data_IF_668003413695
#
_entry.id   IF_668003413695
#
_cell.length_a   1.000
_cell.length_b   1.000
_cell.length_c   1.000
_cell.angle_alpha   90.00
_cell.angle_beta   90.00
_cell.angle_gamma   90.00
#
_symmetry.space_group_name_H-M   'P 1'
#
loop_
_entity.id
_entity.type
_entity.pdbx_description
1 polymer ?
#
# COMPACT_ATOMS: atom_id res chain seq x y z
N UNK A 1 -2.46 -12.37 -28.52
CA UNK A 1 -2.75 -13.16 -27.65
C UNK A 1 -4.37 -12.74 -26.45
N UNK A 2 -3.80 -12.23 -25.81
CA UNK A 2 -4.64 -11.37 -24.66
C UNK A 2 -6.27 -11.50 -25.15
N UNK A 3 -6.22 -10.08 -26.27
CA UNK A 3 -7.44 -9.23 -27.00
C UNK A 3 -8.05 -11.20 -27.36
N UNK A 4 -7.71 -12.22 -28.25
CA UNK A 4 -8.07 -13.33 -28.95
C UNK A 4 -9.05 -14.22 -27.39
N UNK A 5 -8.24 -14.15 -26.37
CA UNK A 5 -8.25 -15.21 -25.24
C UNK A 5 -9.77 -14.17 -24.58
N UNK A 6 -10.03 -12.58 -25.20
CA UNK A 6 -11.02 -12.27 -23.93
C UNK A 6 -10.61 -11.57 -23.23
N UNK A 7 -9.31 -11.86 -23.08
CA UNK A 7 -8.68 -11.33 -21.56
C UNK A 7 -8.71 -9.14 -21.49
N UNK A 8 -8.58 -9.04 -22.71
CA UNK A 8 -8.35 -7.59 -22.65
C UNK A 8 -9.16 -7.09 -23.96
N UNK A 9 -9.86 -5.95 -23.97
CA UNK A 9 -11.33 -5.34 -24.82
C UNK A 9 -10.76 -4.96 -26.09
N UNK A 10 -9.52 -4.57 -26.23
CA UNK A 10 -8.93 -3.80 -27.35
C UNK A 10 -8.41 -4.41 -28.11
N UNK A 11 -8.40 -4.26 -29.83
CA UNK A 11 -7.65 -5.38 -30.74
C UNK A 11 -6.02 -4.44 -30.57
N UNK A 12 -5.06 -5.17 -30.78
CA UNK A 12 -4.03 -3.96 -30.49
C UNK A 12 -3.58 -4.16 -32.10
N UNK A 13 -3.95 -4.60 -32.65
CA UNK A 13 -3.46 -4.45 -34.06
C UNK A 13 -3.65 -3.22 -35.02
N UNK A 14 -5.08 -2.69 -34.50
CA UNK A 14 -5.86 -1.25 -34.89
C UNK A 14 -5.34 -0.27 -33.94
N UNK A 15 -4.73 -0.46 -32.94
CA UNK A 15 -4.03 0.82 -32.18
C UNK A 15 -2.48 1.15 -32.32
N UNK A 16 -2.10 -0.31 -33.03
CA UNK A 16 -0.35 -0.17 -33.16
C UNK A 16 0.06 -0.68 -31.40
N UNK A 17 -0.48 -1.41 -30.56
CA UNK A 17 0.10 -1.99 -29.50
C UNK A 17 0.77 -3.02 -29.84
N UNK A 18 2.64 -3.04 -29.07
CA UNK A 18 3.26 -3.53 -29.41
C UNK A 18 3.18 -4.51 -28.50
N UNK A 19 3.63 -5.52 -28.69
CA UNK A 19 3.50 -6.66 -27.60
C UNK A 19 5.03 -6.95 -26.59
N UNK A 20 6.05 -6.76 -27.26
CA UNK A 20 7.31 -6.82 -26.62
C UNK A 20 7.35 -5.34 -25.76
N UNK A 21 6.24 -4.25 -25.70
CA UNK A 21 6.06 -3.73 -24.45
C UNK A 21 5.84 -4.38 -23.27
N UNK A 22 5.10 -6.09 -23.20
CA UNK A 22 4.59 -6.32 -22.23
C UNK A 22 5.65 -7.58 -21.74
N UNK A 23 5.95 -8.05 -22.92
CA UNK A 23 6.78 -9.27 -22.68
C UNK A 23 8.01 -9.22 -23.99
N UNK A 24 9.31 -8.81 -23.71
CA UNK A 24 10.01 -8.74 -24.50
C UNK A 24 11.15 -10.06 -24.25
N UNK A 25 11.28 -10.96 -25.60
CA UNK A 25 12.15 -12.28 -25.14
C UNK A 25 13.57 -11.58 -24.95
N UNK A 26 14.19 -10.33 -25.60
CA UNK A 26 15.11 -10.38 -25.00
C UNK A 26 16.15 -10.23 -23.80
N UNK A 27 14.65 -9.88 -22.71
CA UNK A 27 14.84 -9.28 -21.49
C UNK A 27 14.33 -10.49 -20.39
N UNK A 28 14.81 -10.87 -19.54
CA UNK A 28 14.43 -11.81 -18.46
C UNK A 28 13.66 -10.89 -17.47
N UNK A 29 12.02 -10.93 -17.61
CA UNK A 29 11.21 -10.21 -16.86
C UNK A 29 9.81 -11.29 -16.65
N UNK A 30 9.44 -11.17 -15.57
CA UNK A 30 8.22 -11.61 -15.69
C UNK A 30 6.99 -11.04 -16.25
N UNK A 31 6.02 -11.68 -17.13
CA UNK A 31 5.14 -11.29 -17.26
C UNK A 31 4.04 -10.66 -15.97
N UNK A 32 3.76 -9.71 -16.55
CA UNK A 32 2.75 -9.24 -15.36
C UNK A 32 1.65 -8.55 -16.04
N UNK A 33 0.33 -9.26 -15.85
CA UNK A 33 -0.74 -8.64 -16.70
C UNK A 33 -1.47 -7.66 -15.97
N UNK A 34 -0.98 -7.40 -14.53
CA UNK A 34 -1.95 -6.25 -13.40
C UNK A 34 -3.17 -6.88 -13.01
N UNK A 35 -4.13 -7.83 -13.34
CA UNK A 35 -5.22 -7.89 -13.36
C UNK A 35 -5.67 -7.61 -12.17
N UNK A 36 -6.85 -6.48 -12.53
CA UNK A 36 -7.36 -5.93 -10.78
C UNK A 36 -9.03 -6.37 -10.87
N UNK A 37 -9.74 -6.45 -9.90
CA UNK A 37 -11.41 -6.76 -9.77
C UNK A 37 -11.72 -5.60 -9.04
N UNK A 38 -13.04 -5.61 -9.26
CA UNK A 38 -13.81 -4.40 -8.42
C UNK A 38 -14.06 -5.24 -6.54
N UNK A 39 -13.92 -4.11 -6.46
CA UNK A 39 -14.13 -4.55 -4.83
C UNK A 39 -15.54 -5.14 -4.48
N UNK A 40 -16.75 -4.89 -5.09
CA UNK A 40 -17.57 -5.56 -5.30
C UNK A 40 -17.71 -7.03 -6.19
N UNK A 41 -17.71 -7.91 -5.36
CA UNK A 41 -17.72 -9.39 -5.80
C UNK A 41 -16.33 -9.78 -5.17
N UNK A 42 -15.65 -9.07 -4.72
CA UNK A 42 -14.44 -9.60 -4.33
C UNK A 42 -13.93 -11.55 -3.72
N UNK A 43 -15.49 -10.98 -2.83
CA UNK A 43 -15.72 -12.54 -1.77
C UNK A 43 -15.90 -13.57 -2.85
N UNK A 44 -16.61 -13.54 -4.15
CA UNK A 44 -17.11 -14.06 -4.78
C UNK A 44 -15.66 -14.97 -5.77
N UNK A 45 -14.79 -13.80 -6.25
CA UNK A 45 -13.79 -13.87 -7.08
C UNK A 45 -12.55 -14.61 -6.12
N UNK A 46 -12.26 -14.41 -4.52
CA UNK A 46 -11.38 -15.45 -3.41
C UNK A 46 -12.24 -16.87 -3.55
N UNK A 47 -13.24 -17.18 -3.14
CA UNK A 47 -14.12 -18.59 -3.40
C UNK A 47 -14.12 -18.66 -4.67
N UNK A 48 -13.51 -18.69 -5.83
CA UNK A 48 -13.87 -19.18 -6.95
C UNK A 48 -12.10 -19.39 -7.07
N UNK A 49 -11.06 -19.31 -6.82
CA UNK A 49 -9.92 -19.23 -7.03
C UNK A 49 -9.28 -20.42 -6.10
N UNK A 50 -10.08 -20.13 -4.83
CA UNK A 50 -9.68 -20.77 -3.03
C UNK A 50 -10.19 -22.44 -3.89
N UNK A 51 -11.45 -22.74 -4.55
CA UNK A 51 -12.00 -23.71 -5.36
C UNK A 51 -11.56 -24.60 -6.13
N UNK A 52 -10.61 -23.58 -7.43
CA UNK A 52 -10.11 -23.88 -8.45
C UNK A 52 -8.38 -24.46 -7.89
N UNK A 53 -7.65 -23.95 -7.56
CA UNK A 53 -6.54 -23.98 -7.19
C UNK A 53 -6.39 -24.46 -5.52
N UNK A 54 -7.28 -24.86 -4.81
CA UNK A 54 -7.11 -25.02 -3.48
C UNK A 54 -7.28 -23.76 -2.14
N UNK A 55 -7.59 -24.30 -1.12
CA UNK A 55 -8.07 -23.16 -0.05
C UNK A 55 -6.79 -22.97 0.76
N UNK A 56 -5.74 -23.76 0.37
CA UNK A 56 -4.69 -23.53 0.91
C UNK A 56 -3.12 -22.89 0.52
N UNK A 57 -3.53 -22.88 -1.03
CA UNK A 57 -3.10 -21.90 -1.87
C UNK A 57 -2.92 -20.59 -2.61
N UNK A 58 -4.04 -20.00 -1.61
CA UNK A 58 -4.78 -19.24 -2.17
C UNK A 58 -4.50 -18.25 -0.76
N UNK A 59 -4.11 -17.06 -0.93
CA UNK A 59 -4.04 -15.99 0.44
C UNK A 59 -4.16 -14.83 -0.52
N UNK A 60 -4.36 -13.86 0.93
CA UNK A 60 -4.26 -11.98 0.60
C UNK A 60 -3.32 -11.83 0.85
N UNK A 61 -2.64 -10.16 0.13
CA UNK A 61 -1.36 -9.95 0.29
C UNK A 61 -1.45 -8.83 1.12
N UNK A 62 -1.14 -8.56 2.32
CA UNK A 62 -0.99 -7.60 3.11
C UNK A 62 -0.56 -6.32 2.39
N UNK A 63 -1.29 -5.12 2.90
CA UNK A 63 -0.60 -4.08 2.67
C UNK A 63 -0.25 -3.11 4.23
N UNK A 64 0.09 -1.92 4.23
CA UNK A 64 1.18 -1.39 5.56
C UNK A 64 0.30 0.12 5.43
N UNK A 65 0.01 0.46 6.89
CA UNK A 65 -0.14 1.94 7.08
C UNK A 65 1.11 2.49 7.60
N UNK A 66 1.47 3.29 7.21
CA UNK A 66 2.46 3.92 7.68
C UNK A 66 2.14 5.46 8.02
N UNK A 67 3.41 6.13 8.80
CA UNK A 67 2.64 7.75 9.31
C UNK A 67 3.02 8.46 8.15
N UNK A 68 1.88 8.71 7.34
CA UNK A 68 2.25 9.91 6.34
C UNK A 68 2.22 10.89 7.03
N UNK A 69 2.86 12.36 6.80
CA UNK A 69 2.81 13.53 6.97
C UNK A 69 1.71 14.16 8.41
N UNK A 70 0.75 14.34 7.89
CA UNK A 70 -0.81 14.44 8.94
C UNK A 70 -0.44 13.54 9.75
N UNK A 71 -0.41 12.22 9.73
CA UNK A 71 -0.38 11.35 10.78
C UNK A 71 -0.05 11.43 11.60
N UNK A 72 1.69 11.62 11.28
CA UNK A 72 3.11 11.68 12.24
C UNK A 72 2.87 12.90 12.85
N UNK A 73 2.56 14.19 12.50
CA UNK A 73 2.00 15.12 13.26
C UNK A 73 1.35 15.02 14.30
N UNK A 74 -0.11 14.30 14.27
CA UNK A 74 -1.09 13.82 14.95
C UNK A 74 -0.99 13.00 15.83
N UNK A 75 0.24 11.84 15.67
CA UNK A 75 0.46 10.93 16.54
C UNK A 75 1.54 11.42 17.57
N UNK A 76 2.66 11.73 17.14
CA UNK A 76 3.35 12.62 17.83
C UNK A 76 3.11 13.75 18.93
N UNK A 77 2.65 14.68 18.71
CA UNK A 77 1.29 16.00 19.22
C UNK A 77 0.80 15.16 20.58
N UNK A 78 0.24 14.32 20.22
CA UNK A 78 -0.85 13.50 21.20
C UNK A 78 0.30 12.71 22.26
N UNK A 79 1.52 12.05 21.80
CA UNK A 79 2.07 11.47 22.49
C UNK A 79 3.13 12.60 23.24
N UNK A 80 3.42 13.33 23.44
CA UNK A 80 4.25 14.64 23.47
C UNK A 80 2.92 15.74 24.76
N UNK A 81 1.85 15.14 24.82
CA UNK A 81 0.76 15.76 25.80
C UNK A 81 -0.25 16.85 25.63
N UNK A 82 -0.19 16.79 24.35
CA UNK A 82 -0.47 18.21 23.47
C UNK A 82 -1.92 18.31 23.52
N UNK A 83 -2.95 18.96 23.81
CA UNK A 83 -4.38 19.46 22.81
C UNK A 83 -4.42 19.27 22.03
N UNK A 84 -5.61 18.22 21.10
CA UNK A 84 -5.88 18.43 19.63
C UNK A 84 -6.74 18.92 19.04
N UNK A 85 -6.70 20.41 19.76
CA UNK A 85 -7.01 21.61 18.74
C UNK A 85 -5.47 22.24 18.60
N UNK A 86 -4.54 21.86 19.24
CA UNK A 86 -2.65 22.97 19.32
C UNK A 86 -2.79 22.02 18.19
N UNK A 87 -2.68 20.39 18.16
CA UNK A 87 -1.91 19.83 16.88
C UNK A 87 -2.95 19.76 15.48
N UNK A 88 -4.35 19.71 15.37
CA UNK A 88 -5.11 19.64 14.70
C UNK A 88 -4.55 21.35 13.91
N UNK A 89 -4.38 22.70 14.23
CA UNK A 89 -4.24 23.61 13.84
C UNK A 89 -2.95 23.49 12.92
N UNK A 90 -2.00 22.95 13.43
CA UNK A 90 -0.58 22.55 12.74
C UNK A 90 -0.63 21.34 11.47
N UNK A 91 -1.31 20.45 11.86
CA UNK A 91 -1.84 19.77 10.57
C UNK A 91 -2.62 20.12 9.39
N UNK A 92 -3.61 20.93 9.77
CA UNK A 92 -4.14 21.37 8.75
C UNK A 92 -3.45 21.90 8.03
N UNK A 93 -1.70 22.93 8.18
CA UNK A 93 -1.22 23.24 7.38
C UNK A 93 -0.67 22.72 6.08
N UNK A 94 -0.59 21.09 6.82
CA UNK A 94 0.05 20.08 5.99
C UNK A 94 -1.49 20.06 4.54
N UNK A 95 -0.54 19.95 3.24
CA UNK A 95 -1.27 20.63 1.72
C UNK A 95 -1.70 18.64 1.85
N UNK A 96 -3.02 18.48 1.02
CA UNK A 96 -3.71 17.47 1.17
C UNK A 96 -3.09 16.29 0.01
N UNK A 97 -2.27 16.40 -0.60
CA UNK A 97 -2.01 16.06 -1.91
C UNK A 97 -1.59 14.31 -1.48
N UNK A 98 -1.65 13.43 -2.47
CA UNK A 98 -0.88 11.93 -2.52
C UNK A 98 0.56 12.17 -2.31
N UNK A 99 1.16 11.47 -1.30
CA UNK A 99 2.53 11.46 -1.16
C UNK A 99 2.74 12.86 -0.67
N UNK A 100 2.38 13.73 -0.07
CA UNK A 100 2.96 14.83 0.81
C UNK A 100 3.35 14.15 2.00
N UNK A 101 5.21 14.70 2.15
CA UNK A 101 6.03 14.58 2.78
C UNK A 101 5.83 15.96 3.85
N UNK A 102 6.83 16.15 5.13
CA UNK A 102 7.18 17.14 5.88
C UNK A 102 7.59 17.97 5.28
N UNK A 103 9.00 17.76 4.33
CA UNK A 103 9.57 18.70 3.59
C UNK A 103 8.46 19.13 2.41
N UNK A 104 8.12 18.54 1.62
CA UNK A 104 7.04 19.14 0.39
C UNK A 104 5.95 20.01 1.10
N UNK A 105 5.85 19.63 2.44
CA UNK A 105 4.80 20.75 3.20
C UNK A 105 5.30 22.05 3.56
N UNK A 106 6.50 22.17 4.60
CA UNK A 106 7.31 23.32 4.49
C UNK A 106 7.86 23.99 3.32
N UNK A 107 7.99 23.40 2.14
CA UNK A 107 7.91 24.43 1.00
C UNK A 107 6.76 25.08 0.43
N UNK A 108 5.59 24.39 0.62
CA UNK A 108 4.33 24.88 -0.30
C UNK A 108 3.60 25.51 0.84
N UNK A 109 3.72 25.67 2.20
CA UNK A 109 3.00 26.41 3.04
C UNK A 109 3.96 27.16 4.17
N UNK A 110 4.33 28.41 3.53
CA UNK A 110 5.17 29.49 4.39
C UNK A 110 4.82 29.15 5.97
N UNK A 111 3.43 29.61 6.30
CA UNK A 111 3.62 29.61 7.60
C UNK A 111 3.86 28.05 8.30
N UNK A 112 4.31 27.25 7.99
CA UNK A 112 4.99 26.12 8.72
C UNK A 112 7.09 26.17 8.98
N UNK A 113 7.33 26.86 8.45
CA UNK A 113 9.00 27.42 8.74
C UNK A 113 8.23 28.55 9.91
N UNK A 114 7.34 29.79 9.69
CA UNK A 114 7.29 30.41 10.60
C UNK A 114 6.96 29.92 11.88
N UNK A 115 6.26 29.09 12.48
CA UNK A 115 5.68 28.30 13.16
C UNK A 115 7.04 27.80 13.81
N UNK A 116 7.44 26.91 12.83
CA UNK A 116 8.36 26.54 13.55
C UNK A 116 9.83 27.01 13.89
N UNK A 117 9.89 28.24 14.04
CA UNK A 117 10.92 29.55 14.05
C UNK A 117 10.52 30.54 15.66
N UNK A 118 9.23 30.17 15.29
CA UNK A 118 8.36 31.34 16.63
C UNK A 118 8.07 30.47 17.86
N UNK A 119 7.76 29.11 17.92
CA UNK A 119 7.03 28.06 18.57
C UNK A 119 8.41 27.31 19.02
N UNK A 120 8.77 27.29 20.08
CA UNK A 120 9.24 25.99 20.34
C UNK A 120 8.89 24.45 20.63
N UNK A 121 7.76 24.76 21.42
CA UNK A 121 6.67 24.06 21.20
C UNK A 121 6.19 22.50 19.58
N UNK A 122 6.05 23.52 18.94
CA UNK A 122 6.01 23.19 17.55
C UNK A 122 7.23 22.59 16.71
N UNK A 123 8.54 23.31 16.94
CA UNK A 123 9.79 22.93 17.20
C UNK A 123 10.27 21.40 17.20
N UNK A 124 9.87 21.31 18.44
CA UNK A 124 9.89 19.51 19.13
C UNK A 124 8.57 18.87 18.66
N UNK A 125 7.55 19.13 17.91
CA UNK A 125 7.07 18.14 17.41
C UNK A 125 7.71 18.15 16.15
N UNK A 126 7.64 18.91 15.27
CA UNK A 126 7.78 18.88 13.94
C UNK A 126 9.15 17.85 13.99
N UNK A 127 10.16 18.22 15.00
CA UNK A 127 11.45 17.55 14.77
C UNK A 127 11.60 15.99 15.24
N UNK A 128 10.74 15.88 15.97
CA UNK A 128 10.16 14.12 16.30
C UNK A 128 9.31 13.56 15.13
N UNK A 129 8.44 14.70 14.56
CA UNK A 129 7.54 13.75 13.81
C UNK A 129 8.73 13.79 12.11
N UNK A 130 9.79 14.46 12.27
CA UNK A 130 10.75 13.98 10.76
C UNK A 130 11.47 12.74 10.87
N UNK A 131 11.24 12.05 12.34
CA UNK A 131 11.96 11.01 12.49
C UNK A 131 11.20 9.96 12.54
N UNK A 132 9.77 10.19 12.29
CA UNK A 132 9.44 9.34 12.65
C UNK A 132 8.28 9.22 11.21
N UNK A 133 8.27 10.22 10.11
CA UNK A 133 7.22 10.38 8.85
C UNK A 133 7.43 8.76 8.12
N UNK A 134 7.09 8.13 7.81
CA UNK A 134 6.90 7.07 7.38
C UNK A 134 6.99 6.07 7.60
N UNK A 135 7.17 5.66 8.71
CA UNK A 135 7.68 4.60 9.46
C UNK A 135 6.35 3.86 9.45
N UNK A 136 6.63 2.63 9.31
CA UNK A 136 5.49 1.58 9.23
C UNK A 136 4.52 1.23 10.59
N UNK A 137 3.32 1.68 10.51
CA UNK A 137 2.74 1.72 12.03
C UNK A 137 1.78 0.14 12.24
N UNK A 138 1.60 -0.19 11.40
CA UNK A 138 0.32 -1.53 11.52
C UNK A 138 -0.20 -2.59 10.44
N UNK A 139 -0.74 -3.15 10.03
CA UNK A 139 -1.29 -4.14 9.36
C UNK A 139 -2.34 -3.33 8.83
N UNK A 140 -2.52 -3.31 7.11
CA UNK A 140 -3.67 -2.33 6.62
C UNK A 140 -4.52 -3.36 6.84
N UNK A 141 -5.96 -2.39 6.71
CA UNK A 141 -7.27 -3.08 7.06
C UNK A 141 -7.92 -4.00 5.93
N UNK A 142 -7.38 -3.60 5.06
CA UNK A 142 -7.54 -4.11 3.17
C UNK A 142 -6.61 -4.58 2.91
N UNK A 143 -6.42 -5.95 1.99
CA UNK A 143 -5.74 -6.58 1.53
C UNK A 143 -5.52 -5.87 0.39
N UNK A 144 -4.21 -6.02 -0.29
CA UNK A 144 -3.56 -5.23 -1.58
C UNK A 144 -3.98 -6.16 -2.91
N UNK A 145 -4.41 -7.43 -2.77
CA UNK A 145 -4.95 -8.35 -3.85
C UNK A 145 -4.84 -9.66 -3.16
N UNK A 146 -4.56 -10.36 -4.03
CA UNK A 146 -4.83 -12.45 -3.98
C UNK A 146 -3.99 -12.86 -4.73
N UNK A 147 -3.17 -13.73 -3.70
CA UNK A 147 -2.05 -14.67 -4.36
C UNK A 147 -2.16 -15.60 -4.82
N UNK A 148 -2.02 -16.70 -5.52
CA UNK A 148 -2.27 -18.05 -5.63
C UNK A 148 -0.76 -18.45 -5.69
N UNK A 149 -0.64 -19.71 -5.21
CA UNK A 149 0.23 -20.20 -5.18
C UNK A 149 0.50 -22.15 -5.74
N UNK A 150 1.91 -22.79 -6.59
CA UNK A 150 1.25 -23.77 -6.96
C UNK A 150 1.11 -25.43 -5.95
N UNK A 151 1.75 -25.00 -4.43
CA UNK A 151 1.56 -25.53 -3.27
C UNK A 151 0.83 -24.69 -2.18
N UNK A 152 0.76 -25.71 -0.90
CA UNK A 152 0.66 -24.39 0.25
C UNK A 152 1.09 -23.01 0.51
N UNK A 153 0.72 -21.87 0.51
CA UNK A 153 1.40 -20.66 0.85
C UNK A 153 2.15 -20.48 1.74
N UNK A 154 2.39 -21.39 2.87
CA UNK A 154 2.82 -21.25 3.91
C UNK A 154 4.34 -21.79 3.07
N UNK A 155 4.40 -22.89 2.05
CA UNK A 155 5.95 -22.83 1.43
C UNK A 155 6.46 -21.70 0.88
N UNK A 156 5.92 -20.61 1.09
CA UNK A 156 6.51 -19.73 0.36
C UNK A 156 6.72 -18.54 1.36
N UNK A 157 5.67 -18.03 1.98
CA UNK A 157 5.54 -17.01 3.13
C UNK A 157 4.49 -17.60 4.26
N UNK A 158 5.24 -16.71 6.03
CA UNK A 158 4.37 -16.78 6.59
C UNK A 158 2.82 -15.52 6.82
N UNK A 159 1.82 -16.05 7.30
CA UNK A 159 0.63 -15.63 7.43
C UNK A 159 0.75 -14.62 8.80
N UNK A 160 -0.11 -13.70 8.26
CA UNK A 160 -0.56 -12.76 9.68
C UNK A 160 -2.36 -12.60 9.45
N UNK A 161 -2.69 -12.75 10.77
CA UNK A 161 -4.24 -13.08 11.22
C UNK A 161 -4.75 -12.48 11.98
N UNK A 162 -5.69 -11.97 11.96
CA UNK A 162 -6.04 -10.66 12.53
C UNK A 162 -7.27 -11.52 13.44
N UNK A 163 -7.18 -10.78 15.15
CA UNK A 163 -7.78 -11.85 16.03
C UNK A 163 -9.21 -12.65 16.30
N UNK A 164 -10.22 -11.76 14.83
CA UNK A 164 -10.87 -12.41 14.82
C UNK A 164 -11.35 -13.15 13.66
N UNK A 165 -10.00 -13.70 12.89
CA UNK A 165 -10.14 -14.60 11.54
C UNK A 165 -10.53 -15.61 11.28
N UNK A 166 -11.65 -16.12 12.01
CA UNK A 166 -11.86 -17.69 11.69
C UNK A 166 -12.40 -17.82 10.65
N UNK A 167 -12.92 -16.82 9.99
CA UNK A 167 -13.88 -17.08 8.54
C UNK A 167 -13.20 -16.28 7.35
N UNK A 168 -12.26 -16.00 7.28
CA UNK A 168 -11.70 -15.18 6.18
C UNK A 168 -9.85 -15.91 5.82
N UNK A 169 -9.74 -15.82 5.19
CA UNK A 169 -8.72 -16.36 4.39
C UNK A 169 -7.46 -15.32 5.12
N UNK A 170 -6.20 -16.04 5.51
CA UNK A 170 -4.94 -15.11 6.50
C UNK A 170 -4.45 -14.91 5.10
N UNK A 171 -3.85 -13.74 5.76
CA UNK A 171 -3.59 -12.63 4.66
C UNK A 171 -2.07 -12.45 4.95
N UNK A 172 -0.81 -12.75 3.55
CA UNK A 172 0.31 -13.31 3.25
C UNK A 172 0.54 -11.89 4.06
N UNK A 173 1.87 -11.86 4.97
CA UNK A 173 2.89 -10.81 5.16
C UNK A 173 3.89 -10.91 3.98
N UNK A 174 4.23 -9.58 3.24
CA UNK A 174 4.87 -9.54 2.10
C UNK A 174 6.32 -9.14 3.13
N UNK A 175 6.73 -10.80 2.95
CA UNK A 175 8.02 -10.72 3.44
C UNK A 175 8.58 -9.60 1.84
N UNK A 176 9.61 -8.27 2.09
CA UNK A 176 10.55 -8.06 0.43
C UNK A 176 10.98 -9.43 -0.12
N UNK A 177 10.30 -9.39 -1.02
CA UNK A 177 10.47 -10.51 -2.03
C UNK A 177 11.45 -9.82 -2.92
N UNK A 178 12.39 -10.10 -3.50
CA UNK A 178 13.28 -9.64 -4.49
C UNK A 178 12.76 -10.17 -5.37
N UNK A 179 12.37 -10.01 -6.50
CA UNK A 179 11.43 -10.29 -7.39
C UNK A 179 12.71 -10.96 -8.22
N UNK A 180 13.84 -11.18 -8.14
CA UNK A 180 14.90 -12.39 -8.78
C UNK A 180 14.93 -13.27 -8.34
N UNK A 181 14.53 -13.64 -7.06
CA UNK A 181 14.73 -15.15 -6.26
C UNK A 181 13.61 -16.47 -6.98
N UNK A 182 13.22 -16.13 -7.97
CA UNK A 182 12.77 -16.72 -9.32
C UNK A 182 13.86 -17.06 -10.46
#
# INVERSE_FOLDING_TARGET
MAYALKITDLDPLEFDLLFERFLNPERVSMPDFDVDFCMDGRDRVIEHVAETYGRQAVSQIITFGTMAAKAVIRDVGRVLGHPYSFVDRISKLIPPDPGMTLEKAFAAEPKLPELYEADEEVKDLIDMARKLEGVTRNAGKHAGGVVIAPTAITDFSPLYCDSEAYTRLPILIKMTWNMQDW
#
